data_IF_269310331315
#
_entry.id   IF_269310331315
#
_cell.length_a   1.000
_cell.length_b   1.000
_cell.length_c   1.000
_cell.angle_alpha   90.00
_cell.angle_beta   90.00
_cell.angle_gamma   90.00
#
_symmetry.space_group_name_H-M   'P 1'
#
loop_
_entity.id
_entity.type
_entity.pdbx_description
1 polymer ?
#
# COMPACT_ATOMS: atom_id res chain seq x y z
N UNK A 1 7.23 -4.97 -33.34
CA UNK A 1 6.56 -5.73 -32.20
C UNK A 1 6.58 -4.31 -31.28
N UNK A 2 5.15 -4.26 -30.92
CA UNK A 2 4.47 -2.98 -29.83
C UNK A 2 5.59 -3.79 -28.30
N UNK A 3 6.17 -2.88 -27.73
CA UNK A 3 7.17 -3.28 -26.16
C UNK A 3 5.94 -3.70 -25.27
N UNK A 4 6.11 -4.77 -24.73
CA UNK A 4 5.27 -5.12 -23.43
C UNK A 4 4.89 -3.87 -22.62
N UNK A 5 4.16 -3.47 -21.84
CA UNK A 5 4.30 -2.51 -20.44
C UNK A 5 3.61 -3.62 -19.76
N UNK A 6 4.40 -3.31 -18.03
CA UNK A 6 3.65 -3.63 -17.37
C UNK A 6 3.30 -2.83 -16.48
N UNK A 7 2.41 -3.28 -15.68
CA UNK A 7 1.92 -2.15 -14.42
C UNK A 7 1.57 -3.22 -13.29
N UNK A 8 1.33 -2.50 -11.97
CA UNK A 8 0.95 -2.69 -10.63
C UNK A 8 -0.78 -2.51 -10.73
N UNK A 9 -1.26 -3.58 -10.51
CA UNK A 9 -3.05 -3.53 -10.37
C UNK A 9 -3.33 -3.60 -9.26
N UNK A 10 -3.80 -2.84 -8.10
CA UNK A 10 -4.51 -2.43 -7.37
C UNK A 10 -6.12 -2.79 -7.70
N UNK A 11 -6.74 -4.17 -6.89
CA UNK A 11 -8.06 -4.49 -7.71
C UNK A 11 -8.71 -4.46 -6.24
N UNK A 12 -9.91 -3.25 -5.96
CA UNK A 12 -10.41 -2.93 -5.41
C UNK A 12 -11.98 -3.78 -5.23
N UNK A 13 -12.58 -5.10 -5.13
CA UNK A 13 -13.67 -6.00 -5.49
C UNK A 13 -14.93 -5.42 -4.20
N UNK A 14 -14.62 -5.04 -3.35
CA UNK A 14 -15.64 -4.65 -2.27
C UNK A 14 -15.45 -3.35 -1.42
N UNK A 15 -16.10 -1.92 -1.46
CA UNK A 15 -16.27 -1.12 -0.87
C UNK A 15 -16.48 -0.97 0.69
N UNK A 16 -17.18 -2.43 0.62
CA UNK A 16 -17.79 -2.61 2.40
C UNK A 16 -16.80 -3.44 3.24
N UNK A 17 -16.59 -2.39 4.06
CA UNK A 17 -15.55 -2.40 5.54
C UNK A 17 -16.47 -3.41 6.94
N UNK A 18 -15.99 -4.27 7.25
CA UNK A 18 -16.58 -4.99 8.73
C UNK A 18 -15.56 -3.78 10.20
N UNK A 19 -15.15 -2.63 9.75
CA UNK A 19 -14.30 -2.15 10.44
C UNK A 19 -14.51 -0.62 10.49
N UNK A 20 -14.77 0.30 11.26
CA UNK A 20 -14.54 1.80 11.48
C UNK A 20 -13.32 3.10 12.07
N UNK A 21 -12.53 2.67 11.03
CA UNK A 21 -11.15 3.31 11.62
C UNK A 21 -11.26 4.66 11.62
N UNK A 22 -11.01 5.35 12.58
CA UNK A 22 -11.13 6.98 12.85
C UNK A 22 -10.39 8.02 11.31
N UNK A 23 -9.22 6.97 10.97
CA UNK A 23 -8.08 7.78 9.88
C UNK A 23 -8.56 6.90 9.03
N UNK A 24 -9.12 6.44 8.76
CA UNK A 24 -9.92 6.03 7.02
C UNK A 24 -10.30 6.62 5.94
N UNK A 25 -9.67 6.42 4.75
CA UNK A 25 -9.59 7.67 4.06
C UNK A 25 -10.90 7.66 2.79
N UNK A 26 -11.24 6.30 3.16
CA UNK A 26 -12.16 5.96 2.43
C UNK A 26 -14.13 6.49 2.82
N UNK A 27 -13.65 6.96 4.23
CA UNK A 27 -14.85 7.87 5.08
C UNK A 27 -15.75 6.38 5.52
N UNK A 28 -16.99 6.99 6.06
CA UNK A 28 -17.68 5.86 7.28
C UNK A 28 -18.96 5.63 5.69
N UNK A 29 -18.99 5.94 4.93
CA UNK A 29 -20.59 5.44 3.91
C UNK A 29 -19.46 4.13 2.86
N UNK A 30 -18.77 2.97 3.99
CA UNK A 30 -18.23 1.67 2.73
C UNK A 30 -19.40 1.03 2.53
N UNK A 31 -20.77 1.60 1.70
CA UNK A 31 -21.88 0.60 1.45
C UNK A 31 -21.11 -0.19 0.16
N UNK A 32 -21.71 -1.56 0.17
CA UNK A 32 -21.33 -2.02 -1.25
C UNK A 32 -22.30 -1.73 -2.33
N UNK A 33 -22.00 -0.54 -3.24
CA UNK A 33 -23.27 0.17 -4.07
C UNK A 33 -22.59 -0.71 -5.18
N UNK A 34 -22.11 -1.64 -5.07
CA UNK A 34 -21.51 -2.21 -6.71
C UNK A 34 -22.61 -3.69 -5.97
N UNK A 35 -22.98 -4.28 -4.95
CA UNK A 35 -23.82 -5.90 -5.16
C UNK A 35 -24.34 -6.47 -6.28
N UNK A 36 -24.51 -5.61 -7.13
CA UNK A 36 -25.14 -6.29 -8.29
C UNK A 36 -23.84 -7.09 -9.50
N UNK A 37 -22.50 -6.52 -9.08
CA UNK A 37 -21.57 -6.60 -10.01
C UNK A 37 -20.80 -7.66 -9.08
N UNK A 38 -20.67 -8.89 -10.29
CA UNK A 38 -19.77 -10.40 -9.77
C UNK A 38 -17.87 -9.67 -9.50
N UNK A 39 -17.49 -9.57 -8.39
CA UNK A 39 -15.65 -9.00 -8.83
C UNK A 39 -15.07 -9.93 -9.57
N UNK A 40 -14.99 -10.70 -9.52
CA UNK A 40 -14.35 -12.11 -10.74
C UNK A 40 -14.59 -11.17 -12.19
N UNK A 41 -15.89 -11.08 -12.52
CA UNK A 41 -16.21 -10.65 -13.87
C UNK A 41 -15.58 -9.25 -14.23
N UNK A 42 -15.13 -8.35 -13.67
CA UNK A 42 -15.32 -7.28 -13.91
C UNK A 42 -12.95 -7.42 -13.75
N UNK A 43 -12.42 -8.26 -12.57
CA UNK A 43 -11.09 -8.57 -12.80
C UNK A 43 -10.90 -8.90 -14.11
N UNK A 44 -11.62 -10.04 -14.84
CA UNK A 44 -11.55 -10.85 -16.12
C UNK A 44 -11.29 -9.68 -16.98
N UNK A 45 -12.62 -9.31 -17.02
CA UNK A 45 -12.46 -8.09 -18.43
C UNK A 45 -11.36 -7.63 -18.58
N UNK A 46 -11.11 -6.64 -17.16
CA UNK A 46 -10.04 -5.79 -17.31
C UNK A 46 -8.48 -6.04 -17.52
N UNK A 47 -8.26 -7.59 -17.17
CA UNK A 47 -6.74 -8.21 -17.17
C UNK A 47 -6.99 -8.58 -19.37
N UNK A 48 -8.16 -9.34 -19.35
CA UNK A 48 -8.46 -9.27 -20.95
C UNK A 48 -7.97 -8.18 -22.01
N UNK A 49 -8.48 -6.73 -21.36
CA UNK A 49 -8.49 -5.74 -22.06
C UNK A 49 -7.09 -4.85 -21.98
N UNK A 50 -6.55 -5.06 -20.77
CA UNK A 50 -5.09 -4.97 -21.14
C UNK A 50 -4.13 -5.59 -21.58
N UNK A 51 -4.47 -7.10 -21.54
CA UNK A 51 -3.10 -8.06 -22.42
C UNK A 51 -3.53 -7.79 -23.90
N UNK A 52 -5.02 -7.81 -24.32
CA UNK A 52 -5.00 -7.49 -25.72
C UNK A 52 -4.48 -5.74 -26.44
N UNK A 53 -4.14 -5.00 -25.40
CA UNK A 53 -2.95 -3.73 -25.64
C UNK A 53 -1.62 -3.71 -25.10
N UNK A 54 -1.14 -4.90 -24.82
CA UNK A 54 0.46 -5.78 -24.51
C UNK A 54 0.31 -4.46 -23.30
N UNK A 55 -0.87 -4.46 -22.20
CA UNK A 55 0.10 -3.85 -20.93
C UNK A 55 -0.84 -5.15 -20.19
N UNK A 56 0.69 -5.63 -19.63
CA UNK A 56 0.53 -6.78 -18.65
C UNK A 56 0.76 -6.57 -17.19
N UNK A 57 -0.57 -6.81 -16.32
CA UNK A 57 -0.52 -6.91 -14.62
C UNK A 57 0.55 -7.72 -14.26
N UNK A 58 1.56 -7.57 -13.60
CA UNK A 58 2.54 -8.48 -13.63
C UNK A 58 2.42 -8.19 -11.88
N UNK A 59 1.51 -7.61 -11.49
CA UNK A 59 1.29 -7.17 -9.70
C UNK A 59 0.26 -7.25 -9.58
N UNK A 60 -0.49 -8.20 -9.51
CA UNK A 60 -2.08 -8.02 -8.45
C UNK A 60 -1.78 -8.17 -7.40
N UNK A 61 -2.65 -6.93 -6.25
CA UNK A 61 -3.43 -6.79 -4.99
C UNK A 61 -4.49 -6.63 -5.24
N UNK A 62 -5.33 -7.38 -3.79
CA UNK A 62 -6.83 -7.16 -3.68
C UNK A 62 -6.77 -6.27 -2.38
N UNK A 63 -7.22 -4.99 -2.72
CA UNK A 63 -7.41 -3.70 -1.81
C UNK A 63 -8.98 -3.79 -1.52
N UNK A 64 -9.62 -2.53 -1.09
CA UNK A 64 -10.80 -2.25 -1.08
C UNK A 64 -11.04 -1.08 0.51
N UNK A 65 -12.70 -1.40 0.76
CA UNK A 65 -13.32 -1.67 2.33
C UNK A 65 -11.61 -2.59 3.34
N UNK A 66 -12.68 -3.70 2.98
CA UNK A 66 -11.84 -4.96 3.10
C UNK A 66 -12.34 -6.53 2.57
N UNK A 67 -11.07 -6.47 2.15
CA UNK A 67 -11.31 -8.14 0.80
C UNK A 67 -12.34 -9.18 1.72
N UNK A 68 -11.74 -9.51 3.26
CA UNK A 68 -12.39 -10.84 3.63
C UNK A 68 -13.92 -9.84 4.19
N UNK A 69 -14.54 -9.44 4.12
CA UNK A 69 -16.24 -8.95 3.85
C UNK A 69 -16.62 -10.10 2.47
N UNK A 70 -15.97 -10.21 1.72
CA UNK A 70 -16.48 -11.19 0.17
C UNK A 70 -16.94 -12.38 1.06
N UNK A 71 -18.07 -12.98 -0.32
CA UNK A 71 -18.34 -14.32 0.53
C UNK A 71 -16.97 -15.29 -0.27
N UNK A 72 -17.22 -16.59 0.97
CA UNK A 72 -16.12 -17.34 0.62
C UNK A 72 -16.12 -17.70 -0.80
N UNK A 73 -17.20 -17.29 -1.85
CA UNK A 73 -16.78 -18.26 -3.01
C UNK A 73 -16.44 -17.31 -3.93
N UNK A 74 -17.20 -15.92 -3.67
CA UNK A 74 -16.03 -14.63 -4.87
C UNK A 74 -14.37 -14.74 -4.05
N UNK A 75 -13.99 -14.66 -3.34
CA UNK A 75 -13.10 -14.51 -2.61
C UNK A 75 -12.04 -15.22 -3.32
N UNK A 76 -12.83 -16.77 -2.84
CA UNK A 76 -12.17 -18.16 -3.69
C UNK A 76 -11.74 -17.96 -5.08
N UNK A 77 -12.74 -17.45 -5.84
CA UNK A 77 -12.47 -17.30 -7.19
C UNK A 77 -11.56 -16.20 -7.80
N UNK A 78 -11.64 -15.01 -6.94
CA UNK A 78 -10.59 -14.20 -7.35
C UNK A 78 -9.23 -14.39 -7.15
N UNK A 79 -8.83 -15.23 -5.86
CA UNK A 79 -7.77 -15.43 -5.51
C UNK A 79 -7.40 -16.47 -6.43
N UNK A 80 -8.15 -17.68 -6.78
CA UNK A 80 -7.83 -18.82 -7.94
C UNK A 80 -7.52 -18.56 -9.14
N UNK A 81 -8.36 -17.25 -9.69
CA UNK A 81 -8.29 -16.31 -10.60
C UNK A 81 -6.38 -15.80 -10.99
N UNK A 82 -6.09 -15.32 -9.91
CA UNK A 82 -5.03 -14.42 -10.22
C UNK A 82 -4.45 -15.63 -9.78
N UNK A 83 -4.47 -16.35 -9.20
CA UNK A 83 -2.81 -17.55 -9.14
C UNK A 83 -2.97 -18.32 -10.27
N UNK A 84 -4.20 -18.63 -11.18
CA UNK A 84 -3.70 -18.95 -12.32
C UNK A 84 -3.33 -18.35 -13.40
N UNK A 85 -4.02 -16.98 -13.36
CA UNK A 85 -2.96 -15.59 -14.16
C UNK A 85 -1.76 -15.79 -14.04
N UNK A 86 -0.99 -15.70 -12.93
CA UNK A 86 0.47 -15.63 -12.82
C UNK A 86 1.21 -16.98 -13.29
N UNK A 87 0.77 -18.52 -12.78
CA UNK A 87 1.08 -19.54 -13.66
C UNK A 87 0.99 -19.56 -15.27
N UNK A 88 -0.18 -18.88 -16.12
CA UNK A 88 -0.28 -18.61 -17.46
C UNK A 88 0.86 -17.89 -17.90
N UNK A 89 0.94 -16.80 -17.25
CA UNK A 89 1.74 -15.80 -17.85
C UNK A 89 3.26 -15.41 -17.07
N UNK A 90 3.63 -16.31 -16.39
CA UNK A 90 4.89 -16.77 -15.82
C UNK A 90 5.58 -16.34 -16.61
N UNK A 91 6.34 -16.71 -17.44
CA UNK A 91 7.33 -16.94 -18.89
C UNK A 91 7.37 -15.05 -18.52
N UNK A 92 6.36 -14.82 -19.69
CA UNK A 92 5.99 -13.36 -20.16
C UNK A 92 6.12 -12.08 -18.98
N UNK A 93 5.72 -12.45 -17.94
CA UNK A 93 6.60 -11.37 -16.68
C UNK A 93 8.05 -11.46 -16.11
N UNK A 94 8.82 -12.83 -16.28
CA UNK A 94 9.98 -13.00 -16.01
C UNK A 94 10.74 -12.41 -17.24
N UNK A 95 10.28 -13.19 -18.19
CA UNK A 95 11.03 -12.34 -19.35
C UNK A 95 11.20 -10.69 -19.53
N UNK A 96 9.75 -10.03 -18.76
CA UNK A 96 10.14 -8.53 -18.47
C UNK A 96 10.98 -7.93 -17.53
N UNK A 97 11.39 -9.11 -17.03
CA UNK A 97 12.41 -8.44 -15.86
C UNK A 97 11.74 -8.44 -14.30
N UNK A 98 10.19 -8.83 -14.51
CA UNK A 98 9.99 -8.92 -12.98
C UNK A 98 9.68 -10.25 -12.37
N UNK A 99 9.69 -10.45 -10.76
CA UNK A 99 9.76 -11.43 -9.96
C UNK A 99 7.85 -11.51 -10.28
N UNK A 100 7.98 -13.10 -9.98
CA UNK A 100 6.57 -13.54 -10.12
C UNK A 100 6.33 -14.03 -8.21
N UNK A 101 5.01 -12.90 -8.07
CA UNK A 101 4.07 -13.48 -6.50
C UNK A 101 3.34 -14.23 -6.65
N UNK A 102 2.77 -14.25 -5.65
CA UNK A 102 1.67 -15.42 -5.03
C UNK A 102 0.47 -14.35 -5.12
N UNK A 103 -1.25 -14.93 -5.21
CA UNK A 103 -2.08 -13.90 -5.05
C UNK A 103 -1.93 -12.96 -3.62
N UNK A 104 -1.63 -11.43 -3.26
CA UNK A 104 -1.55 -11.01 -2.81
C UNK A 104 -3.13 -10.24 -1.83
N UNK A 105 -3.18 -9.80 -0.33
CA UNK A 105 -4.49 -9.01 -0.18
C UNK A 105 -3.60 -8.13 0.91
N UNK A 106 -4.48 -6.78 0.73
CA UNK A 106 -4.27 -6.49 1.76
C UNK A 106 -5.95 -6.20 3.11
N UNK A 107 -5.40 -6.13 4.53
CA UNK A 107 -6.89 -6.93 5.28
C UNK A 107 -5.86 -5.93 6.35
N UNK A 108 -7.45 -5.82 6.85
CA UNK A 108 -8.17 -5.12 8.64
C UNK A 108 -7.39 -6.55 9.51
N UNK A 109 -7.45 -8.03 9.33
CA UNK A 109 -6.96 -9.31 9.42
C UNK A 109 -8.14 -9.37 10.58
N UNK A 110 -9.44 -8.86 10.37
CA UNK A 110 -10.43 -9.30 11.61
C UNK A 110 -11.37 -10.06 11.28
N UNK A 111 -11.52 -10.79 10.11
CA UNK A 111 -12.43 -11.78 9.78
C UNK A 111 -11.15 -12.97 9.02
N UNK A 112 -10.44 -12.69 9.12
CA UNK A 112 -9.77 -13.31 8.19
C UNK A 112 -9.59 -15.06 8.52
N UNK A 113 -10.11 -15.63 9.70
CA UNK A 113 -10.46 -16.81 9.80
C UNK A 113 -11.56 -17.72 8.82
N UNK A 114 -12.56 -16.27 7.93
CA UNK A 114 -12.96 -16.76 7.00
C UNK A 114 -12.58 -17.19 6.12
N UNK A 115 -11.66 -17.27 5.62
CA UNK A 115 -10.81 -17.50 4.45
C UNK A 115 -9.62 -18.41 4.25
N UNK A 116 -9.16 -18.59 5.78
CA UNK A 116 -7.74 -19.67 5.93
C UNK A 116 -7.91 -20.69 4.91
N UNK A 117 -8.27 -21.08 4.63
CA UNK A 117 -8.32 -22.56 4.03
C UNK A 117 -8.19 -21.98 2.44
N UNK A 118 -8.60 -21.02 2.17
CA UNK A 118 -8.51 -20.25 0.48
C UNK A 118 -7.14 -19.48 0.37
N UNK A 119 -6.63 -18.85 1.94
CA UNK A 119 -5.44 -18.28 2.23
C UNK A 119 -4.12 -19.47 1.84
N UNK A 120 -4.56 -20.94 2.49
CA UNK A 120 -3.63 -21.62 2.63
C UNK A 120 -3.46 -22.60 1.59
N UNK A 121 -4.31 -22.82 0.86
CA UNK A 121 -4.76 -23.90 -0.53
C UNK A 121 -3.97 -22.81 -1.69
N UNK A 122 -3.71 -21.71 -1.49
CA UNK A 122 -3.17 -20.35 -2.96
C UNK A 122 -2.01 -19.95 -2.35
N UNK A 123 -1.74 -20.19 -0.89
CA UNK A 123 -0.42 -19.48 -0.42
C UNK A 123 -0.28 -18.26 -0.32
N UNK A 124 -1.93 -17.49 -0.35
CA UNK A 124 -1.73 -16.05 -0.46
C UNK A 124 -0.90 -15.38 0.65
N UNK A 125 -0.34 -14.18 -0.40
CA UNK A 125 0.81 -13.37 0.57
C UNK A 125 -0.04 -12.23 1.09
N UNK A 126 0.10 -11.82 2.53
CA UNK A 126 -0.50 -11.35 3.43
C UNK A 126 -0.23 -9.77 4.12
N UNK A 127 -0.59 -8.29 3.55
CA UNK A 127 0.12 -7.48 4.27
C UNK A 127 -1.44 -6.82 5.21
N UNK A 128 -1.24 -7.31 6.31
CA UNK A 128 -2.33 -7.08 7.52
C UNK A 128 -2.01 -5.39 7.73
N UNK A 129 -2.87 -4.81 8.70
CA UNK A 129 -3.07 -3.43 8.97
C UNK A 129 -2.56 -3.66 10.65
N UNK A 130 -1.80 -3.60 11.66
CA UNK A 130 -1.81 -3.37 12.90
C UNK A 130 -1.15 -2.39 13.57
N UNK A 131 -1.98 -1.50 14.31
CA UNK A 131 -1.87 -0.18 14.88
C UNK A 131 -0.56 -0.30 15.50
N UNK A 132 0.93 0.45 16.27
CA UNK A 132 1.47 0.40 17.02
C UNK A 132 1.58 1.61 17.70
N UNK A 133 1.75 2.13 19.00
CA UNK A 133 1.99 0.78 19.98
C UNK A 133 0.52 -0.13 19.89
N UNK A 134 0.53 -1.44 20.46
CA UNK A 134 -0.68 -2.45 20.56
C UNK A 134 -2.10 -1.39 21.32
N UNK A 135 -1.43 -0.85 22.43
CA UNK A 135 -2.45 0.12 23.06
C UNK A 135 -3.35 0.94 23.01
N UNK A 136 -2.87 1.85 21.77
CA UNK A 136 -4.04 2.32 20.62
C UNK A 136 -4.61 2.19 19.70
N UNK A 137 -4.18 0.87 19.15
CA UNK A 137 -4.93 0.14 18.46
C UNK A 137 -6.21 0.26 18.42
N UNK A 138 -6.83 -0.19 19.70
CA UNK A 138 -8.39 -0.34 19.67
C UNK A 138 -9.21 0.93 20.22
N UNK A 139 -7.82 2.28 19.87
CA UNK A 139 -8.71 3.31 20.29
C UNK A 139 -8.65 4.16 18.62
N UNK A 140 -8.03 3.99 17.52
CA UNK A 140 -8.23 4.10 16.33
C UNK A 140 -8.83 3.13 15.49
N UNK A 141 -8.53 2.02 15.63
CA UNK A 141 -8.97 0.66 14.34
C UNK A 141 -10.44 -0.04 15.46
N UNK A 142 -11.58 0.31 15.31
CA UNK A 142 -12.79 -0.01 15.79
C UNK A 142 -13.92 -1.09 15.00
N UNK A 143 -14.51 -1.68 15.06
CA UNK A 143 -15.64 -2.33 14.41
C UNK A 143 -16.50 -1.20 14.48
N UNK A 144 -17.38 -1.54 13.07
CA UNK A 144 -18.80 -0.37 12.95
C UNK A 144 -19.76 -0.34 14.31
N UNK A 145 -19.69 -1.13 15.38
CA UNK A 145 -20.10 -1.39 16.31
C UNK A 145 -19.00 -0.41 17.65
N UNK A 146 -18.01 -0.28 17.43
CA UNK A 146 -17.20 0.24 18.42
C UNK A 146 -16.86 -0.89 19.32
N UNK A 147 -16.55 -2.26 18.90
CA UNK A 147 -15.89 -3.05 20.03
C UNK A 147 -14.46 -2.79 19.13
N UNK A 148 -13.32 -3.26 20.37
CA UNK A 148 -12.00 -3.32 20.25
C UNK A 148 -11.90 -4.93 19.45
N UNK A 149 -10.81 -4.82 18.44
CA UNK A 149 -10.16 -5.45 17.43
C UNK A 149 -9.10 -6.17 17.59
N UNK A 150 -8.30 -5.78 18.38
CA UNK A 150 -6.76 -6.56 18.91
C UNK A 150 -6.74 -7.65 19.10
N UNK A 151 -7.43 -8.28 19.96
CA UNK A 151 -7.42 -9.21 20.27
C UNK A 151 -7.85 -10.81 19.31
N UNK A 152 -8.62 -10.22 18.95
CA UNK A 152 -9.05 -11.08 17.55
C UNK A 152 -8.34 -11.04 16.53
N UNK A 153 -7.55 -9.68 16.16
CA UNK A 153 -6.48 -9.77 15.17
C UNK A 153 -5.53 -10.82 15.76
N UNK A 154 -4.77 -10.66 16.76
CA UNK A 154 -3.60 -11.71 17.26
C UNK A 154 -4.15 -12.92 17.00
N UNK A 155 -5.19 -13.01 17.69
CA UNK A 155 -5.88 -14.59 17.27
C UNK A 155 -5.49 -15.21 15.94
N UNK A 156 -5.94 -14.41 14.95
CA UNK A 156 -6.03 -14.58 13.39
C UNK A 156 -4.96 -14.62 12.75
N UNK A 157 -3.94 -13.64 13.26
CA UNK A 157 -2.11 -13.92 12.80
C UNK A 157 -2.10 -14.97 13.22
N UNK A 158 -2.18 -15.93 14.17
CA UNK A 158 -1.68 -17.23 14.92
C UNK A 158 -1.99 -18.50 14.16
N UNK A 159 -3.83 -18.55 13.48
CA UNK A 159 -3.71 -19.07 12.27
C UNK A 159 -2.97 -19.52 11.15
N UNK A 160 -1.68 -18.48 10.61
CA UNK A 160 -0.98 -17.82 10.11
C UNK A 160 0.32 -18.45 9.81
N UNK A 161 0.41 -19.44 11.00
CA UNK A 161 1.69 -19.92 11.05
C UNK A 161 2.07 -20.89 10.28
N UNK A 162 1.51 -21.78 9.61
CA UNK A 162 1.69 -22.74 9.04
C UNK A 162 1.81 -22.36 7.90
N UNK A 163 1.58 -21.04 6.97
CA UNK A 163 1.66 -20.88 5.44
C UNK A 163 2.93 -20.10 5.83
N UNK A 164 3.27 -20.58 4.20
CA UNK A 164 5.06 -20.39 4.14
C UNK A 164 5.36 -18.78 3.67
N UNK A 165 4.08 -18.60 3.25
CA UNK A 165 4.03 -17.16 2.16
C UNK A 165 4.21 -15.89 2.84
N UNK A 166 4.77 -14.78 2.79
CA UNK A 166 5.33 -13.51 3.61
C UNK A 166 3.48 -13.48 4.17
N UNK A 167 3.94 -12.98 5.36
CA UNK A 167 3.06 -12.20 6.52
C UNK A 167 3.59 -11.09 6.95
N UNK A 168 3.16 -9.51 6.20
CA UNK A 168 3.43 -8.67 6.78
C UNK A 168 2.24 -7.48 7.41
N UNK A 169 2.95 -7.06 8.41
CA UNK A 169 1.97 -6.06 9.05
C UNK A 169 2.27 -4.69 8.90
N UNK A 170 2.05 -3.43 8.90
CA UNK A 170 1.90 -2.09 8.61
C UNK A 170 1.41 -1.17 9.51
N UNK A 171 2.06 -0.40 10.09
CA UNK A 171 1.32 0.38 11.25
C UNK A 171 1.28 1.62 10.43
N UNK A 172 0.35 2.44 11.09
CA UNK A 172 0.30 4.17 10.29
C UNK A 172 0.47 5.14 11.08
N UNK A 173 1.73 5.60 11.41
CA UNK A 173 2.45 6.43 12.33
C UNK A 173 1.61 7.85 11.87
N UNK A 174 1.00 8.46 13.10
CA UNK A 174 0.53 9.62 13.31
C UNK A 174 0.89 10.61 15.10
N UNK A 175 1.01 11.81 14.38
CA UNK A 175 1.36 12.77 16.38
C UNK A 175 1.61 11.46 17.53
N UNK A 176 0.13 11.08 17.41
CA UNK A 176 -0.29 10.42 18.61
C UNK A 176 0.03 9.28 18.79
N UNK A 177 0.78 8.44 18.06
CA UNK A 177 0.89 7.35 18.11
C UNK A 177 3.07 7.53 18.29
N UNK A 178 3.84 8.48 17.67
CA UNK A 178 4.86 8.93 17.66
C UNK A 178 4.92 9.15 18.85
N UNK A 179 4.21 9.71 19.86
CA UNK A 179 4.40 9.97 21.51
C UNK A 179 4.93 8.60 22.02
N UNK A 180 4.41 7.47 21.62
CA UNK A 180 4.65 6.48 22.06
C UNK A 180 6.14 5.73 21.57
N UNK A 181 6.77 5.93 20.66
CA UNK A 181 7.82 5.83 20.23
C UNK A 181 8.36 4.77 20.54
N UNK A 182 8.73 4.33 22.23
CA UNK A 182 9.63 3.56 22.89
C UNK A 182 8.60 1.94 23.20
N UNK A 183 7.67 2.42 23.39
CA UNK A 183 6.39 1.24 23.29
C UNK A 183 6.10 0.32 22.26
N UNK A 184 6.30 1.24 21.19
CA UNK A 184 6.55 0.83 19.34
C UNK A 184 7.62 -0.16 19.29
N UNK A 185 8.81 0.57 20.00
CA UNK A 185 10.03 -0.65 20.02
C UNK A 185 9.97 -2.00 20.94
N UNK A 186 9.33 -1.81 21.70
CA UNK A 186 8.82 -3.21 22.75
C UNK A 186 7.84 -3.68 22.24
N UNK A 187 6.69 -2.86 21.24
CA UNK A 187 5.79 -3.94 20.41
C UNK A 187 6.48 -4.76 19.32
N UNK A 188 7.33 -4.21 18.81
CA UNK A 188 8.34 -4.64 17.42
C UNK A 188 8.50 -6.13 18.14
N UNK A 189 9.45 -5.95 18.95
CA UNK A 189 10.19 -6.64 19.99
C UNK A 189 9.57 -8.00 20.16
N UNK A 190 7.97 -7.24 20.82
CA UNK A 190 6.94 -8.31 21.60
C UNK A 190 6.65 -9.49 20.28
N UNK A 191 6.05 -8.63 19.19
CA UNK A 191 5.27 -9.44 18.35
C UNK A 191 6.61 -10.05 17.27
N UNK A 192 7.72 -10.06 17.33
CA UNK A 192 8.82 -10.67 16.29
C UNK A 192 8.61 -12.28 17.67
N UNK A 193 8.98 -11.64 18.41
CA UNK A 193 9.29 -13.24 19.75
C UNK A 193 7.99 -14.34 20.10
N UNK A 194 6.84 -13.16 19.65
CA UNK A 194 5.66 -13.59 20.25
C UNK A 194 4.50 -14.33 19.38
N UNK A 195 4.66 -14.18 18.25
CA UNK A 195 3.64 -14.26 16.93
C UNK A 195 4.73 -14.84 15.94
N UNK A 196 3.71 -15.58 14.55
CA UNK A 196 4.13 -15.75 13.87
C UNK A 196 4.78 -14.93 12.70
N UNK A 197 4.45 -13.69 13.12
CA UNK A 197 4.93 -12.57 12.39
C UNK A 197 6.74 -12.63 12.35
N UNK A 198 7.37 -12.19 11.05
CA UNK A 198 8.92 -12.07 10.99
C UNK A 198 8.38 -10.08 10.71
N UNK A 199 9.02 -9.71 12.36
CA UNK A 199 9.08 -8.15 12.24
C UNK A 199 9.99 -7.87 11.32
N UNK A 200 10.89 -8.72 10.94
CA UNK A 200 11.84 -8.26 9.52
C UNK A 200 10.84 -7.43 8.52
N UNK A 201 9.75 -7.94 8.22
CA UNK A 201 8.88 -7.92 7.26
C UNK A 201 7.96 -6.80 6.72
N UNK A 202 7.98 -5.99 8.24
CA UNK A 202 7.22 -5.11 8.57
C UNK A 202 7.47 -3.61 8.20
N UNK A 203 6.63 -2.36 7.77
CA UNK A 203 6.96 -1.05 7.37
C UNK A 203 5.99 -0.18 8.11
N UNK A 204 6.36 0.55 8.22
CA UNK A 204 6.05 1.98 8.83
C UNK A 204 5.37 3.06 7.26
N UNK A 205 4.37 3.24 7.92
CA UNK A 205 3.25 3.82 7.46
C UNK A 205 3.10 5.63 7.62
N UNK A 206 3.17 6.68 7.12
CA UNK A 206 3.49 8.15 7.59
C UNK A 206 2.20 8.30 7.34
N UNK A 207 1.14 8.34 8.49
CA UNK A 207 -0.20 8.91 8.04
C UNK A 207 -0.30 10.18 8.39
N UNK A 208 -1.96 10.90 7.67
CA UNK A 208 -1.95 12.08 7.24
C UNK A 208 -3.51 12.48 8.18
N UNK A 209 -3.63 13.81 8.11
CA UNK A 209 -4.81 14.08 9.33
C UNK A 209 -5.86 14.54 8.50
N UNK A 210 -5.71 14.55 7.18
CA UNK A 210 -6.79 15.54 6.27
C UNK A 210 -8.22 14.41 6.14
N UNK A 211 -7.78 12.90 6.75
CA UNK A 211 -9.02 11.85 6.39
C UNK A 211 -9.40 11.74 8.06
N UNK A 212 -8.79 12.37 9.67
CA UNK A 212 -8.99 11.76 10.53
C UNK A 212 -9.66 13.07 11.18
N UNK A 213 -10.48 13.65 10.47
CA UNK A 213 -11.25 15.01 10.75
C UNK A 213 -10.53 15.86 12.19
N UNK A 214 -9.37 16.06 12.39
CA UNK A 214 -8.55 16.36 13.54
C UNK A 214 -8.48 15.81 14.38
N UNK A 215 -9.22 14.37 14.61
CA UNK A 215 -9.10 13.65 15.76
C UNK A 215 -7.41 13.20 15.59
N UNK A 216 -6.27 12.71 14.70
CA UNK A 216 -4.89 12.31 14.27
C UNK A 216 -4.08 13.36 13.05
N UNK A 217 -3.14 13.42 14.12
CA UNK A 217 -2.36 14.69 13.03
C UNK A 217 -1.10 14.00 12.64
N UNK A 218 -0.98 14.66 11.32
CA UNK A 218 0.56 14.19 11.01
C UNK A 218 2.30 14.30 11.66
N UNK A 219 2.87 13.67 11.62
CA UNK A 219 4.34 13.76 12.54
C UNK A 219 5.08 14.60 11.55
N UNK A 220 5.69 15.80 12.00
CA UNK A 220 6.87 16.68 11.11
C UNK A 220 8.09 15.83 10.83
N UNK A 221 8.34 16.50 9.81
CA UNK A 221 10.02 16.21 9.38
C UNK A 221 11.02 15.77 10.31
N UNK A 222 11.12 16.73 11.74
CA UNK A 222 11.77 16.29 12.20
C UNK A 222 11.57 14.91 12.98
N UNK A 223 10.66 14.82 13.36
CA UNK A 223 9.48 13.89 13.95
C UNK A 223 9.61 12.38 13.31
N UNK A 224 9.39 12.35 11.68
CA UNK A 224 10.09 11.15 11.10
C UNK A 224 11.12 11.06 11.32
N UNK A 225 12.03 12.15 10.76
CA UNK A 225 13.62 11.33 11.14
C UNK A 225 14.04 11.39 12.28
N UNK A 226 13.58 11.74 13.70
CA UNK A 226 13.82 10.86 14.99
C UNK A 226 13.14 9.67 14.92
N UNK A 227 12.07 9.01 14.48
CA UNK A 227 11.77 7.66 14.18
C UNK A 227 12.53 6.77 13.63
N UNK A 228 13.30 7.68 12.77
CA UNK A 228 13.88 6.59 11.86
C UNK A 228 15.57 6.40 12.26
N UNK A 229 16.10 7.55 13.47
CA UNK A 229 17.02 7.27 14.26
C UNK A 229 16.70 6.46 15.21
N UNK A 230 15.41 6.70 15.90
CA UNK A 230 15.56 5.64 17.18
C UNK A 230 14.90 4.30 16.80
N UNK A 231 14.69 4.06 16.03
CA UNK A 231 14.28 2.65 15.17
C UNK A 231 15.81 2.16 14.41
N UNK A 232 17.00 2.79 13.92
CA UNK A 232 18.05 2.41 13.94
C UNK A 232 18.86 2.09 15.23
N UNK A 233 18.80 3.33 16.35
CA UNK A 233 19.47 2.63 17.26
C UNK A 233 19.02 1.38 18.05
N UNK A 234 17.70 1.25 18.02
CA UNK A 234 17.00 0.26 18.96
C UNK A 234 17.79 -1.31 18.24
N UNK A 235 17.46 -0.82 17.09
CA UNK A 235 17.77 -2.52 16.45
C UNK A 235 18.77 -2.92 15.58
N UNK A 236 19.60 -1.68 15.25
CA UNK A 236 20.73 -2.62 14.37
C UNK A 236 21.68 -3.15 15.04
N UNK A 237 22.27 -4.16 14.16
CA UNK A 237 22.63 -5.64 14.93
C UNK A 237 22.36 -6.37 15.87
N UNK A 238 20.93 -6.20 15.93
CA UNK A 238 20.09 -6.92 16.76
C UNK A 238 19.79 -8.38 15.41
N UNK A 239 18.98 -9.30 15.70
CA UNK A 239 17.92 -10.11 14.97
C UNK A 239 16.84 -9.22 13.94
N UNK A 240 16.66 -7.95 13.94
CA UNK A 240 15.84 -7.32 13.39
C UNK A 240 16.66 -5.88 12.08
N UNK A 241 18.36 -6.24 11.94
CA UNK A 241 18.68 -5.35 11.77
C UNK A 241 18.39 -5.12 9.70
N UNK A 242 18.22 -6.41 9.66
CA UNK A 242 17.45 -6.55 8.11
C UNK A 242 16.17 -5.83 8.28
N UNK A 243 15.46 -5.84 8.63
CA UNK A 243 14.31 -5.09 8.74
C UNK A 243 14.14 -3.62 8.85
N UNK A 244 15.18 -2.92 9.61
CA UNK A 244 15.64 -1.70 10.16
C UNK A 244 16.13 -0.94 8.81
N UNK A 245 17.31 -1.69 8.65
CA UNK A 245 18.04 -1.21 7.08
C UNK A 245 17.55 -1.33 5.93
N UNK A 246 16.15 -2.06 5.80
CA UNK A 246 15.59 -2.26 4.28
C UNK A 246 13.88 -2.01 4.61
N UNK A 247 12.83 -3.03 4.79
CA UNK A 247 11.83 -2.66 4.27
C UNK A 247 11.08 -1.77 5.24
N UNK A 248 11.34 -1.57 6.34
CA UNK A 248 10.75 -0.71 7.07
C UNK A 248 10.60 0.53 6.45
N UNK A 249 11.43 0.72 5.87
CA UNK A 249 11.61 1.99 5.56
C UNK A 249 11.77 2.36 3.65
N UNK A 250 11.15 0.95 3.15
CA UNK A 250 11.25 1.34 1.34
C UNK A 250 10.57 2.22 1.13
N UNK A 251 9.29 2.20 1.73
CA UNK A 251 8.33 3.42 0.80
C UNK A 251 8.86 4.66 0.43
N UNK A 252 10.27 5.14 0.65
CA UNK A 252 10.88 6.38 0.91
C UNK A 252 12.06 6.08 0.52
N UNK A 253 12.40 4.94 -0.47
CA UNK A 253 13.47 4.43 -1.79
C UNK A 253 13.56 4.83 -2.63
N UNK A 254 14.11 5.46 -3.25
CA UNK A 254 14.00 5.37 -5.21
C UNK A 254 13.35 4.58 -5.85
N UNK A 255 12.58 5.15 -6.84
CA UNK A 255 11.81 4.28 -7.72
C UNK A 255 10.22 3.85 -7.12
N UNK A 256 10.11 3.60 -5.57
CA UNK A 256 8.93 3.29 -5.29
C UNK A 256 7.86 4.59 -5.62
N UNK A 257 6.61 4.32 -5.78
CA UNK A 257 5.46 5.07 -6.28
C UNK A 257 5.41 6.21 -5.80
N UNK A 258 5.93 6.46 -4.74
CA UNK A 258 6.00 8.08 -3.57
C UNK A 258 7.25 8.62 -4.25
N UNK A 259 8.08 8.44 -5.16
CA UNK A 259 9.45 8.83 -5.59
C UNK A 259 10.02 8.25 -6.80
N UNK A 260 8.84 7.66 -7.78
CA UNK A 260 8.77 8.01 -9.16
C UNK A 260 8.61 9.20 -9.83
N UNK A 261 9.27 9.19 -11.58
CA UNK A 261 8.63 10.49 -12.11
C UNK A 261 7.54 10.64 -12.16
N UNK A 262 6.78 9.24 -12.85
CA UNK A 262 5.14 9.69 -13.17
C UNK A 262 4.71 7.92 -12.77
N UNK A 263 4.05 8.03 -11.84
CA UNK A 263 3.49 7.22 -11.03
C UNK A 263 2.20 6.17 -11.61
N UNK A 264 1.67 7.72 -12.51
CA UNK A 264 0.55 6.99 -13.38
C UNK A 264 1.18 6.19 -14.51
N UNK A 265 2.65 6.28 -14.50
CA UNK A 265 2.90 4.62 -15.66
C UNK A 265 3.08 3.57 -15.07
N UNK A 266 2.88 3.44 -13.70
CA UNK A 266 3.27 2.24 -13.61
C UNK A 266 1.82 1.38 -12.76
N UNK A 267 1.66 2.60 -11.56
CA UNK A 267 0.40 1.89 -10.94
C UNK A 267 -1.25 2.09 -11.20
N UNK A 268 -2.09 1.63 -11.06
CA UNK A 268 -3.52 1.56 -11.42
C UNK A 268 -4.11 1.11 -10.16
N UNK A 269 -5.64 1.45 -9.71
CA UNK A 269 -6.41 1.20 -9.08
C UNK A 269 -7.94 0.91 -9.90
N UNK A 270 -8.19 -0.74 -10.00
CA UNK A 270 -9.14 -0.75 -10.78
C UNK A 270 -10.35 -1.01 -9.48
N UNK A 271 -11.60 -0.34 -10.08
CA UNK A 271 -12.84 -0.71 -8.55
C UNK A 271 -13.72 -1.56 -9.67
N UNK A 272 -14.50 -2.18 -8.29
CA UNK A 272 -15.43 -3.43 -9.24
C UNK A 272 -16.27 -2.78 -10.14
N UNK A 273 -17.01 -1.37 -10.34
CA UNK A 273 -17.73 -0.86 -11.15
C UNK A 273 -16.78 -0.52 -12.36
N UNK A 274 -15.70 -0.62 -12.42
CA UNK A 274 -14.71 -0.79 -13.31
C UNK A 274 -13.65 0.58 -13.31
N UNK A 275 -14.40 2.20 -12.85
CA UNK A 275 -13.43 2.98 -12.75
C UNK A 275 -12.02 2.53 -12.13
N UNK A 276 -11.22 3.43 -12.96
CA UNK A 276 -9.63 3.48 -12.82
C UNK A 276 -9.26 4.83 -12.54
N UNK A 277 -8.34 4.60 -11.34
CA UNK A 277 -7.74 5.30 -10.41
C UNK A 277 -6.09 5.01 -10.09
N UNK A 278 -5.42 6.08 -9.75
CA UNK A 278 -4.70 6.63 -9.75
C UNK A 278 -3.69 4.75 -8.81
N UNK A 279 -4.38 5.32 -7.50
CA UNK A 279 -3.70 4.35 -6.33
C UNK A 279 -5.04 4.41 -5.05
N UNK A 280 -4.73 3.97 -3.87
CA UNK A 280 -5.70 3.80 -2.75
C UNK A 280 -5.92 5.64 -2.20
N UNK A 281 -4.75 6.24 -2.49
CA UNK A 281 -5.09 7.75 -1.98
C UNK A 281 -5.89 8.94 -3.07
N UNK A 282 -5.62 8.25 -4.32
CA UNK A 282 -6.48 9.01 -4.91
C UNK A 282 -7.53 8.30 -5.72
N UNK A 283 -7.80 7.55 -4.61
CA UNK A 283 -8.96 6.56 -5.15
C UNK A 283 -10.59 7.75 -5.12
N UNK A 284 -11.58 7.66 -5.44
CA UNK A 284 -12.23 8.48 -5.54
C UNK A 284 -12.55 10.15 -5.45
N UNK A 285 -10.87 10.53 -5.77
CA UNK A 285 -10.65 12.18 -6.38
C UNK A 285 -10.52 11.83 -7.76
N UNK A 286 -10.99 12.63 -8.57
CA UNK A 286 -11.46 13.24 -10.15
C UNK A 286 -10.25 13.91 -10.47
N UNK A 287 -9.03 14.11 -9.81
CA UNK A 287 -7.79 14.77 -10.23
C UNK A 287 -7.08 13.34 -10.65
N UNK A 288 -7.15 12.24 -9.81
CA UNK A 288 -6.21 11.18 -9.75
C UNK A 288 -7.28 10.24 -11.11
N UNK A 289 -8.74 10.35 -11.31
CA UNK A 289 -9.43 9.22 -12.17
C UNK A 289 -9.08 9.37 -13.04
N UNK A 290 -8.54 8.04 -13.97
CA UNK A 290 -8.49 7.61 -15.31
C UNK A 290 -9.00 7.50 -16.39
N UNK A 291 -10.06 7.15 -15.80
CA UNK A 291 -11.40 6.81 -17.38
C UNK A 291 -12.24 5.40 -16.45
N UNK A 292 -13.06 4.62 -17.39
CA UNK A 292 -13.61 3.46 -16.70
C UNK A 292 -13.07 2.28 -17.65
N UNK A 293 -12.90 0.70 -17.34
CA UNK A 293 -12.21 0.17 -18.06
C UNK A 293 -13.47 -0.51 -19.03
N UNK A 294 -14.80 -0.08 -19.46
CA UNK A 294 -15.67 -0.58 -19.86
C UNK A 294 -15.83 0.41 -21.55
N UNK A 295 -15.46 2.24 -20.51
CA UNK A 295 -16.22 2.54 -21.59
C UNK A 295 -14.66 3.87 -22.30
N UNK A 296 -13.65 3.25 -21.39
CA UNK A 296 -12.43 4.18 -22.34
C UNK A 296 -11.87 3.18 -22.76
N UNK A 297 -11.10 3.56 -24.36
CA UNK A 297 -9.94 2.36 -24.44
C UNK A 297 -8.76 2.38 -23.60
N UNK A 298 -7.74 1.02 -23.52
CA UNK A 298 -6.85 1.20 -22.86
C UNK A 298 -5.38 1.92 -23.10
N UNK A 299 -5.16 3.03 -24.09
CA UNK A 299 -4.64 4.03 -24.46
C UNK A 299 -5.56 5.50 -24.13
N UNK A 300 -6.31 5.46 -23.96
CA UNK A 300 -7.14 6.52 -23.13
C UNK A 300 -6.54 6.63 -22.07
N UNK A 301 -6.76 5.51 -21.06
CA UNK A 301 -6.57 5.56 -19.88
C UNK A 301 -4.90 5.62 -19.34
N UNK A 302 -4.04 5.36 -20.48
CA UNK A 302 -2.80 5.39 -19.96
C UNK A 302 -2.02 6.83 -20.11
N UNK A 303 -2.77 7.28 -21.39
CA UNK A 303 -2.70 8.63 -21.13
C UNK A 303 -3.17 9.58 -20.84
N UNK A 304 -4.42 9.35 -20.32
CA UNK A 304 -4.91 10.64 -18.60
C UNK A 304 -4.44 10.29 -18.07
N UNK A 305 -3.39 8.85 -17.31
CA UNK A 305 -2.88 8.60 -16.21
C UNK A 305 -1.55 9.22 -16.10
N UNK A 306 -0.88 9.30 -17.23
CA UNK A 306 0.41 9.95 -17.48
C UNK A 306 0.10 11.38 -17.13
N UNK A 307 -1.24 11.80 -17.93
CA UNK A 307 -0.69 13.43 -18.00
C UNK A 307 -1.16 13.86 -16.53
N UNK A 308 -2.15 13.57 -16.08
CA UNK A 308 -2.91 13.99 -14.72
C UNK A 308 -2.06 13.99 -13.84
N UNK A 309 -1.15 12.53 -13.36
CA UNK A 309 0.73 12.59 -12.54
C UNK A 309 1.22 13.70 -12.68
N UNK A 310 1.73 13.56 -14.48
CA UNK A 310 2.49 14.81 -14.51
C UNK A 310 1.80 16.40 -14.46
N UNK A 311 0.76 16.78 -14.70
CA UNK A 311 0.32 17.65 -13.83
C UNK A 311 0.15 18.11 -12.71
N UNK A 312 -0.70 16.98 -11.93
CA UNK A 312 -0.43 17.00 -10.12
C UNK A 312 1.01 17.29 -9.82
N UNK A 313 2.21 16.83 -10.39
CA UNK A 313 3.29 16.79 -9.88
C UNK A 313 4.06 18.53 -10.38
N UNK A 314 3.58 19.36 -11.41
CA UNK A 314 3.86 20.32 -11.44
C UNK A 314 2.60 21.41 -11.13
N UNK A 315 2.03 21.10 -10.14
CA UNK A 315 1.02 21.73 -9.94
C UNK A 315 1.34 23.44 -9.17
N UNK A 316 2.85 23.24 -8.14
CA UNK A 316 3.10 23.65 -7.44
C UNK A 316 4.69 24.43 -8.10
N UNK A 317 5.36 25.37 -8.14
CA UNK A 317 6.89 25.62 -8.34
C UNK A 317 7.81 24.80 -7.54
N UNK A 318 8.59 24.40 -7.81
CA UNK A 318 9.63 23.98 -7.37
C UNK A 318 10.46 24.39 -5.96
N UNK A 319 10.43 24.40 -5.04
CA UNK A 319 10.83 24.74 -3.91
C UNK A 319 12.29 25.08 -4.18
N UNK A 320 12.74 26.29 -3.47
CA UNK A 320 14.16 26.76 -4.12
C UNK A 320 15.13 26.01 -3.00
N UNK A 321 14.47 24.74 -1.73
CA UNK A 321 15.66 24.21 -1.33
C UNK A 321 15.79 22.98 -2.11
N UNK A 322 14.87 22.46 -2.87
CA UNK A 322 14.95 21.33 -3.76
C UNK A 322 16.00 21.45 -5.26
N UNK A 323 15.72 22.47 -5.53
CA UNK A 323 16.60 23.23 -6.65
C UNK A 323 18.29 23.08 -6.06
N UNK A 324 18.47 23.14 -4.87
CA UNK A 324 19.92 22.89 -4.61
C UNK A 324 20.42 21.57 -4.08
N UNK A 325 19.09 20.49 -3.45
CA UNK A 325 19.41 19.86 -2.95
C UNK A 325 20.05 18.24 -4.17
N UNK A 326 20.89 17.97 -3.61
CA UNK A 326 21.85 16.23 -4.07
C UNK A 326 20.91 15.18 -4.67
N UNK A 327 19.77 15.00 -3.36
CA UNK A 327 18.75 13.80 -3.49
C UNK A 327 17.54 14.07 -4.47
N UNK A 328 17.61 15.70 -4.89
CA UNK A 328 16.15 15.25 -5.83
C UNK A 328 15.94 14.36 -6.81
N UNK A 329 16.92 13.99 -7.28
CA UNK A 329 17.11 13.04 -8.46
C UNK A 329 16.95 11.69 -7.93
N UNK A 330 16.28 11.06 -6.82
CA UNK A 330 16.28 10.19 -5.69
C UNK A 330 14.78 10.20 -5.70
N UNK A 331 14.73 11.42 -4.99
CA UNK A 331 13.22 11.81 -4.22
C UNK A 331 12.06 12.44 -5.23
N UNK A 332 12.55 12.95 -5.78
CA UNK A 332 11.68 13.52 -7.11
C UNK A 332 10.47 14.34 -6.48
N UNK A 333 10.74 14.88 -5.62
CA UNK A 333 9.92 15.76 -4.84
C UNK A 333 8.79 14.90 -4.01
N UNK A 334 8.69 13.48 -3.94
CA UNK A 334 7.68 13.13 -3.48
C UNK A 334 6.28 12.64 -3.76
N UNK A 335 5.36 11.67 -3.16
CA UNK A 335 4.14 11.81 -3.82
C UNK A 335 3.24 13.21 -4.17
N UNK A 336 2.79 13.04 -5.30
CA UNK A 336 1.89 14.26 -5.96
C UNK A 336 0.84 15.18 -5.10
N UNK A 337 -0.03 13.50 -4.64
CA UNK A 337 -1.35 13.48 -4.00
C UNK A 337 -1.25 13.97 -2.29
N UNK A 338 0.08 13.62 -1.89
CA UNK A 338 0.54 14.54 -0.22
C UNK A 338 1.00 15.95 -0.43
N UNK A 339 1.97 16.40 -1.60
CA UNK A 339 2.29 17.55 -1.39
C UNK A 339 0.89 18.23 -2.13
N UNK A 340 0.06 18.01 -2.70
CA UNK A 340 -1.50 18.76 -3.47
C UNK A 340 -2.11 18.84 -1.99
N UNK A 341 -2.11 18.34 -1.01
CA UNK A 341 -3.16 17.97 -0.40
C UNK A 341 -2.92 18.85 0.90
N UNK A 342 -1.24 19.11 0.89
CA UNK A 342 -1.00 20.02 2.08
C UNK A 342 -0.27 21.32 1.54
N UNK A 343 -0.67 21.24 0.26
CA UNK A 343 -0.24 22.58 -0.34
C UNK A 343 1.50 22.75 -0.28
N UNK A 344 2.37 21.71 -0.31
CA UNK A 344 3.29 21.60 -0.23
C UNK A 344 4.23 21.73 -1.44
N UNK A 345 5.49 22.53 -1.76
CA UNK A 345 6.25 22.01 -3.37
C UNK A 345 7.71 20.88 -2.97
N UNK A 346 7.48 20.71 -1.86
CA UNK A 346 8.52 19.58 -1.43
C UNK A 346 8.07 17.96 -0.58
N UNK A 347 9.01 17.03 -1.06
CA UNK A 347 8.35 15.88 -0.09
C UNK A 347 8.37 16.40 1.10
N UNK A 348 6.98 15.26 1.78
CA UNK A 348 6.45 15.50 3.44
C UNK A 348 7.19 14.53 3.67
N UNK A 349 8.00 13.53 3.38
CA UNK A 349 9.40 12.83 4.31
C UNK A 349 10.58 13.26 3.83
N UNK A 350 10.91 14.89 3.53
CA UNK A 350 12.28 15.31 2.65
C UNK A 350 13.37 14.56 3.84
N UNK A 351 13.10 15.01 5.28
CA UNK A 351 14.60 14.90 6.29
C UNK A 351 14.75 13.23 6.41
N UNK A 352 13.73 12.89 6.27
CA UNK A 352 13.76 10.89 6.83
C UNK A 352 14.98 10.75 5.19
N UNK A 353 14.18 11.08 4.33
CA UNK A 353 14.59 10.56 2.64
C UNK A 353 16.07 10.87 2.38
N UNK A 354 16.46 12.48 3.07
CA UNK A 354 17.67 12.55 2.95
C UNK A 354 18.56 11.66 3.94
N UNK A 355 18.51 11.53 5.35
CA UNK A 355 18.93 10.13 5.79
C UNK A 355 19.08 8.98 5.70
N UNK A 356 17.90 8.48 4.83
CA UNK A 356 17.82 7.23 4.41
C UNK A 356 18.96 6.98 3.04
N UNK A 357 18.68 8.12 2.30
CA UNK A 357 19.86 8.18 1.38
C UNK A 357 21.62 7.93 1.73
N UNK A 358 21.44 9.06 2.44
CA UNK A 358 23.11 9.09 3.48
C UNK A 358 23.58 7.76 3.71
N UNK A 359 22.63 7.30 4.89
CA UNK A 359 23.21 5.85 5.37
C UNK A 359 23.18 4.88 4.21
N UNK A 360 22.52 4.75 2.93
CA UNK A 360 22.56 3.50 2.21
C UNK A 360 23.58 3.95 0.79
N UNK A 361 24.43 4.73 1.35
CA UNK A 361 25.65 5.17 0.32
C UNK A 361 24.65 5.58 -1.28
N UNK A 362 23.27 6.31 -1.57
CA UNK A 362 22.37 6.02 -2.81
C UNK A 362 23.46 7.54 -3.49
N UNK A 363 24.19 8.09 -2.89
CA UNK A 363 24.95 8.90 -3.41
C UNK A 363 25.62 8.85 -4.56
N UNK A 364 26.20 7.32 -4.85
CA UNK A 364 27.52 6.68 -5.34
C UNK A 364 26.64 5.99 -6.91
N UNK A 365 25.48 6.19 -7.01
CA UNK A 365 25.23 5.78 -8.22
C UNK A 365 24.43 6.63 -8.89
N UNK A 366 25.07 7.33 -9.78
CA UNK A 366 24.58 8.55 -10.74
C UNK A 366 24.44 7.12 -12.25
N UNK A 367 23.07 6.86 -12.58
CA UNK A 367 23.17 6.71 -13.40
C UNK A 367 23.94 6.76 -14.88
#
# INVERSE_FOLDING_TARGET
MNENKFIHLLYVPTMACNMACKYCYLEENTKDEWSKIKPLETLQYAINKFKNSNVIPFNISLHGGEVTTLSKADFRDLIKYISDYYRDNKRLIIDGGFKIGNPHIKTNLYDLEKHIDTIKEFNVSISGSLDLPLKLHDEYRVTKGNKKTLDKILSNIELLQDIPNKKKVSSTIFKEHYNYVNEIINDIKYLHKNTCLDMNDFNFMIGFDYNSNGILHHISDEEQLDLYNKMHEAFDGTDLDYGVNGPWFDEFCPEYCTNCNNCGEKFFLLEKNGDIYSCVRGQKNKDYYYGNIYKNSVEEILTTAKNKIFLNHNKQPLNEECTKCKYLYLCKTGCPFVKNTYNSNKSYTCKLQQQLYKDRNMEQDPY
#
